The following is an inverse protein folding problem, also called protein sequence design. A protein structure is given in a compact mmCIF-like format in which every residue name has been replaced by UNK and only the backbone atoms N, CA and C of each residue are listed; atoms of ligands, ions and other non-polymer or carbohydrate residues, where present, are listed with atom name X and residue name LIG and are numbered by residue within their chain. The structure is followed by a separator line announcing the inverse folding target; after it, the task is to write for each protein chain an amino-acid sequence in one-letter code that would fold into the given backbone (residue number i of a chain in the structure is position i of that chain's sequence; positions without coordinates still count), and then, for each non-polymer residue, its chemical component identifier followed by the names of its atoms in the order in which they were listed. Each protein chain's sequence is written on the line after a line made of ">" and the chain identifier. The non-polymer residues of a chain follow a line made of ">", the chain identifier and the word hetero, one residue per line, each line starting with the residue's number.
data_IF_002882498079
#
_entry.id   IF_002882498079
#
_cell.length_a   1.000
_cell.length_b   1.000
_cell.length_c   1.000
_cell.angle_alpha   90.00
_cell.angle_beta   90.00
_cell.angle_gamma   90.00
#
_symmetry.space_group_name_H-M   'P 1'
#
loop_
_entity.id
_entity.type
_entity.pdbx_description
1 polymer ?
#
# COMPACT_ATOMS: atom_id res chain seq x y z
N UNK A 1 -12.72 -3.62 -16.73
CA UNK A 1 -12.24 -3.56 -15.72
C UNK A 1 -13.09 -4.95 -15.68
N UNK A 2 -12.50 -6.10 -14.84
CA UNK A 2 -12.78 -7.23 -14.56
C UNK A 2 -14.39 -7.52 -13.53
N UNK A 3 -14.66 -6.67 -12.69
CA UNK A 3 -15.26 -6.04 -11.76
C UNK A 3 -16.76 -5.72 -12.61
N UNK A 4 -17.08 -5.49 -14.39
CA UNK A 4 -18.12 -4.99 -15.40
C UNK A 4 -18.34 -6.29 -15.07
N UNK A 5 -18.14 -7.41 -15.37
CA UNK A 5 -18.71 -8.79 -15.46
C UNK A 5 -19.86 -8.98 -14.32
N UNK A 6 -19.73 -8.54 -12.84
CA UNK A 6 -20.22 -8.87 -11.95
C UNK A 6 -21.74 -7.67 -11.33
N UNK A 7 -21.90 -6.88 -12.58
CA UNK A 7 -22.72 -5.96 -12.49
C UNK A 7 -22.60 -4.50 -11.96
N UNK A 8 -23.48 -3.56 -12.51
CA UNK A 8 -23.53 -2.34 -11.70
C UNK A 8 -23.08 -1.76 -10.01
N UNK A 9 -23.10 -2.50 -9.85
CA UNK A 9 -23.32 -2.04 -8.28
C UNK A 9 -21.86 -2.52 -7.65
N UNK A 10 -21.17 -3.92 -8.28
CA UNK A 10 -20.18 -3.69 -7.50
C UNK A 10 -18.62 -2.99 -8.19
N UNK A 11 -18.96 -2.19 -9.65
CA UNK A 11 -17.93 -1.71 -10.12
C UNK A 11 -18.45 0.13 -9.41
N UNK A 12 -19.53 0.36 -8.90
CA UNK A 12 -20.10 1.69 -7.88
C UNK A 12 -18.88 1.23 -6.55
N UNK A 13 -19.07 0.25 -5.78
CA UNK A 13 -18.71 -0.44 -4.52
C UNK A 13 -16.80 0.11 -4.74
N UNK A 14 -16.47 0.03 -5.76
CA UNK A 14 -15.06 -0.36 -6.15
C UNK A 14 -14.75 1.11 -6.89
N UNK A 15 -15.51 1.93 -7.33
CA UNK A 15 -14.97 3.28 -7.45
C UNK A 15 -15.09 4.33 -6.37
N UNK A 16 -15.95 4.25 -5.34
CA UNK A 16 -16.03 4.24 -4.10
C UNK A 16 -15.11 4.22 -3.07
N UNK A 17 -14.88 2.91 -3.06
CA UNK A 17 -13.94 2.29 -1.97
C UNK A 17 -12.33 2.74 -2.61
N UNK A 18 -12.07 2.85 -3.83
CA UNK A 18 -10.99 3.60 -4.57
C UNK A 18 -11.10 4.91 -4.26
N UNK A 19 -12.21 5.71 -3.87
CA UNK A 19 -11.74 7.85 -4.13
C UNK A 19 -11.39 7.70 -2.51
N UNK A 20 -11.94 6.75 -1.24
CA UNK A 20 -11.63 6.61 -0.44
C UNK A 20 -10.01 6.37 0.11
N UNK A 21 -9.51 5.36 -0.65
CA UNK A 21 -8.40 4.73 -0.52
C UNK A 21 -7.52 5.98 -1.31
N UNK A 22 -7.78 6.47 -1.98
CA UNK A 22 -6.85 7.72 -2.64
C UNK A 22 -6.58 8.81 -1.64
N UNK A 23 -7.24 8.92 -0.57
CA UNK A 23 -6.91 9.97 0.29
C UNK A 23 -5.98 9.47 1.40
N UNK A 24 -5.98 8.43 1.61
CA UNK A 24 -5.21 7.87 2.15
C UNK A 24 -3.93 7.51 1.84
N UNK A 25 -3.80 7.39 0.17
CA UNK A 25 -2.65 7.13 -0.32
C UNK A 25 -2.52 8.77 -0.64
N UNK A 26 -2.74 9.84 -0.66
CA UNK A 26 -2.07 11.10 -0.96
C UNK A 26 -1.37 11.43 0.11
N UNK A 27 -2.11 10.83 1.52
CA UNK A 27 -1.09 11.48 2.88
C UNK A 27 -0.26 10.42 2.89
N UNK A 28 0.42 9.28 2.65
CA UNK A 28 1.18 8.28 2.40
C UNK A 28 1.97 8.85 1.67
N UNK A 29 1.74 9.13 0.36
CA UNK A 29 2.50 9.45 -0.48
C UNK A 29 3.11 10.65 -0.41
N UNK A 30 2.50 11.69 0.30
CA UNK A 30 3.20 12.96 0.66
C UNK A 30 4.37 12.99 1.83
N UNK A 31 3.98 11.89 2.37
CA UNK A 31 5.36 11.77 3.39
C UNK A 31 6.02 10.77 3.01
N UNK A 32 6.46 10.18 1.72
CA UNK A 32 7.41 9.31 1.56
C UNK A 32 8.24 9.93 0.49
N UNK A 33 7.29 11.14 0.16
CA UNK A 33 8.20 12.24 -0.67
C UNK A 33 9.15 13.44 0.35
N UNK A 34 8.81 13.22 1.70
CA UNK A 34 9.02 14.47 2.31
C UNK A 34 10.07 13.24 3.26
N UNK A 35 10.35 11.83 3.36
CA UNK A 35 11.33 11.08 3.31
C UNK A 35 12.34 10.83 2.10
N UNK A 36 11.84 11.03 0.99
CA UNK A 36 12.80 10.91 -0.22
C UNK A 36 13.45 12.02 -0.14
N UNK A 37 13.02 13.09 0.33
CA UNK A 37 14.24 14.89 0.48
C UNK A 37 15.09 14.86 1.32
N UNK A 38 14.32 14.02 3.06
CA UNK A 38 15.48 13.84 3.82
C UNK A 38 16.57 13.16 3.43
N UNK A 39 16.43 11.79 3.34
CA UNK A 39 17.49 10.78 2.79
C UNK A 39 18.04 11.37 1.87
N UNK A 40 17.78 12.07 0.62
CA UNK A 40 18.25 12.43 -0.57
C UNK A 40 19.87 13.31 0.00
N UNK A 41 19.06 14.55 1.17
CA UNK A 41 20.17 15.19 1.50
C UNK A 41 21.00 14.45 2.33
N UNK A 42 20.72 13.96 3.31
CA UNK A 42 21.87 12.61 4.27
C UNK A 42 22.40 11.66 3.13
N UNK A 43 21.97 11.22 2.06
CA UNK A 43 22.78 10.39 1.33
C UNK A 43 24.19 11.44 0.59
N UNK A 44 23.85 12.43 0.34
CA UNK A 44 24.95 13.65 -0.40
C UNK A 44 25.45 13.51 0.41
N UNK A 45 25.66 14.31 1.72
CA UNK A 45 26.39 14.30 2.90
C UNK A 45 27.18 13.07 3.66
N UNK A 46 26.76 11.92 3.01
CA UNK A 46 27.08 10.74 3.62
C UNK A 46 27.06 10.09 4.89
N UNK A 47 25.67 11.10 5.95
CA UNK A 47 25.56 10.40 6.80
C UNK A 47 24.49 9.24 6.98
N UNK A 48 25.17 8.54 6.92
CA UNK A 48 24.50 6.84 6.79
C UNK A 48 23.81 6.67 8.78
N UNK A 49 24.02 7.21 9.13
CA UNK A 49 23.39 6.72 10.78
C UNK A 49 21.82 7.42 10.59
N UNK A 50 22.26 8.80 10.17
CA UNK A 50 20.65 9.68 9.98
C UNK A 50 20.01 8.96 8.88
N UNK A 51 19.98 8.63 7.84
CA UNK A 51 19.19 7.98 7.07
C UNK A 51 18.32 6.89 7.61
N UNK A 52 19.38 5.71 8.66
CA UNK A 52 18.85 5.09 9.61
C UNK A 52 18.11 5.27 10.45
N UNK A 53 18.15 5.84 11.14
CA UNK A 53 16.95 7.12 11.78
C UNK A 53 15.91 7.75 11.36
N UNK A 54 16.56 8.02 10.25
CA UNK A 54 15.29 8.75 9.16
C UNK A 54 13.94 7.35 8.76
N UNK A 55 15.10 6.59 8.44
CA UNK A 55 13.92 5.32 7.68
C UNK A 55 13.11 5.28 9.09
N UNK A 56 13.62 4.56 10.10
CA UNK A 56 12.45 3.82 11.44
C UNK A 56 11.76 4.89 11.44
N UNK A 57 12.43 6.05 11.76
CA UNK A 57 10.70 7.07 12.09
C UNK A 57 10.21 6.99 11.26
N UNK A 58 10.42 7.26 9.55
CA UNK A 58 9.28 7.05 8.56
C UNK A 58 8.62 5.70 8.86
N UNK A 59 9.27 4.42 8.96
CA UNK A 59 8.55 3.07 8.65
C UNK A 59 7.38 3.27 9.97
N UNK A 60 8.20 3.77 11.13
CA UNK A 60 6.88 3.94 12.47
C UNK A 60 6.07 5.09 12.25
N UNK A 61 6.15 6.02 11.62
CA UNK A 61 4.73 7.05 11.19
C UNK A 61 4.10 6.59 10.19
N UNK A 62 4.55 5.94 9.06
CA UNK A 62 3.68 6.03 8.20
C UNK A 62 2.89 4.24 8.90
N UNK A 63 3.78 3.22 9.18
CA UNK A 63 2.93 2.48 9.87
C UNK A 63 1.69 3.21 11.22
N UNK A 64 1.40 4.30 11.80
CA UNK A 64 0.60 4.25 12.91
C UNK A 64 0.16 4.96 11.79
N UNK A 65 0.16 6.07 10.81
CA UNK A 65 -0.63 6.28 9.96
C UNK A 65 -1.66 5.27 9.24
N UNK A 66 -1.19 4.22 8.56
CA UNK A 66 -1.96 3.53 7.83
C UNK A 66 -2.80 2.49 8.92
N UNK A 67 -2.13 2.33 10.16
CA UNK A 67 -3.33 1.49 10.86
C UNK A 67 -4.47 2.64 11.64
N UNK A 68 -4.04 3.53 11.86
CA UNK A 68 -4.84 4.88 12.24
C UNK A 68 -6.41 4.48 10.97
N UNK A 69 -5.61 4.42 9.78
CA UNK A 69 -6.76 4.62 8.65
C UNK A 69 -7.49 3.25 8.82
N UNK A 70 -6.85 1.90 8.83
CA UNK A 70 -7.15 0.79 8.81
C UNK A 70 -8.17 0.30 9.93
N UNK A 71 -8.04 1.21 11.25
CA UNK A 71 -9.54 1.78 11.93
C UNK A 71 -10.23 2.04 11.80
N UNK A 72 -10.30 3.65 11.03
CA UNK A 72 -11.23 4.48 10.54
C UNK A 72 -11.99 3.51 9.06
N UNK A 73 -11.20 2.67 8.47
CA UNK A 73 -11.72 1.63 7.53
C UNK A 73 -12.81 0.87 8.01
N UNK A 74 -12.80 -0.32 9.29
CA UNK A 74 -12.74 -0.94 9.83
C UNK A 74 -14.23 -0.24 10.27
N UNK A 75 -13.94 0.54 11.31
CA UNK A 75 -15.23 1.15 12.20
C UNK A 75 -16.38 1.99 11.78
N UNK A 76 -15.24 2.72 11.03
CA UNK A 76 -16.28 3.81 9.80
C UNK A 76 -16.85 3.64 9.00
N UNK A 77 -15.72 2.48 8.19
CA UNK A 77 -16.36 1.88 6.68
C UNK A 77 -17.78 2.01 6.31
N UNK A 78 -18.63 1.52 7.41
CA UNK A 78 -19.94 1.72 6.87
C UNK A 78 -20.52 3.10 6.61
N UNK A 79 -19.96 4.09 7.15
CA UNK A 79 -20.45 5.76 7.42
C UNK A 79 -20.10 6.06 6.12
N UNK A 80 -18.98 6.04 5.85
CA UNK A 80 -17.58 6.42 4.87
C UNK A 80 -18.78 5.81 2.99
N UNK A 81 -19.18 4.18 3.53
CA UNK A 81 -19.92 4.67 2.56
C UNK A 81 -21.23 4.88 2.13
N UNK A 82 -22.26 4.80 3.20
CA UNK A 82 -23.20 5.99 3.09
C UNK A 82 -23.10 7.00 3.11
N UNK A 83 -22.35 7.94 2.89
CA UNK A 83 -21.96 9.43 2.83
C UNK A 83 -21.38 9.12 0.93
N UNK A 84 -21.21 8.34 0.52
CA UNK A 84 -21.05 8.35 -0.99
C UNK A 84 -22.23 7.48 -1.92
N UNK A 85 -22.90 6.61 -1.23
CA UNK A 85 -23.74 5.54 -1.72
C UNK A 85 -25.36 5.93 -1.01
N UNK A 86 -26.48 6.90 -1.40
CA UNK A 86 -27.71 6.64 -0.99
C UNK A 86 -28.62 5.84 -1.29
N UNK A 87 -28.44 4.97 -1.80
CA UNK A 87 -28.96 3.56 -2.37
C UNK A 87 -28.73 1.92 -2.19
N UNK A 88 -29.47 0.65 -2.15
CA UNK A 88 -29.67 0.26 -1.28
C UNK A 88 -29.12 -0.48 0.17
N UNK A 89 -29.30 -1.24 0.66
CA UNK A 89 -28.83 -1.96 1.86
C UNK A 89 -27.83 -2.68 1.94
N UNK A 90 -28.36 -3.28 0.43
CA UNK A 90 -27.21 -4.68 -0.47
C UNK A 90 -25.84 -4.22 -0.91
N UNK A 91 -25.67 -2.94 -1.23
CA UNK A 91 -24.69 -2.19 -1.70
C UNK A 91 -23.45 -1.72 -0.38
N UNK A 92 -24.01 -1.31 0.75
CA UNK A 92 -23.57 -0.96 2.14
C UNK A 92 -23.14 -1.63 2.33
N UNK A 93 -23.48 -3.35 2.26
CA UNK A 93 -22.71 -4.45 2.89
C UNK A 93 -21.51 -5.29 2.52
N UNK A 94 -21.86 -5.26 0.66
CA UNK A 94 -20.37 -5.40 0.03
C UNK A 94 -19.46 -4.59 0.11
N UNK A 95 -19.94 -3.12 0.23
CA UNK A 95 -18.88 -1.94 0.60
C UNK A 95 -17.84 -2.49 1.96
N UNK A 96 -18.66 -3.00 2.88
CA UNK A 96 -18.34 -3.02 4.35
C UNK A 96 -17.17 -3.88 3.95
N UNK A 97 -17.79 -5.28 3.64
CA UNK A 97 -16.61 -6.54 3.14
C UNK A 97 -15.69 -6.05 2.46
N UNK A 98 -15.75 -5.42 1.44
CA UNK A 98 -14.61 -4.63 0.49
C UNK A 98 -13.53 -3.98 1.64
N UNK A 99 -14.69 -2.96 1.70
CA UNK A 99 -13.29 -2.07 3.04
C UNK A 99 -12.61 -2.63 4.04
N UNK A 100 -13.20 -3.93 4.30
CA UNK A 100 -12.45 -5.11 5.81
C UNK A 100 -11.62 -5.60 4.72
N UNK A 101 -11.40 -6.02 3.78
CA UNK A 101 -10.76 -6.81 3.08
C UNK A 101 -9.18 -5.87 2.70
N UNK A 102 -9.71 -5.04 2.32
CA UNK A 102 -8.80 -3.63 1.63
C UNK A 102 -7.69 -3.21 3.14
N UNK A 103 -8.45 -2.99 3.93
CA UNK A 103 -8.09 -2.55 5.72
C UNK A 103 -6.65 -3.45 5.66
N UNK A 104 -6.78 -4.57 5.66
CA UNK A 104 -5.71 -5.11 5.80
C UNK A 104 -4.12 -5.19 5.36
N UNK A 105 -4.62 -4.14 3.80
CA UNK A 105 -3.35 -4.10 2.59
C UNK A 105 -2.54 -2.78 3.13
N UNK A 106 -3.24 -1.80 3.72
CA UNK A 106 -2.95 -0.93 4.16
C UNK A 106 -1.75 -0.50 4.71
N UNK A 107 -1.23 -1.72 5.61
CA UNK A 107 -0.54 -1.62 6.35
C UNK A 107 1.16 -2.20 5.68
N UNK A 108 0.67 -2.89 4.80
CA UNK A 108 1.63 -3.22 3.82
C UNK A 108 2.16 -1.90 2.70
N UNK A 109 1.37 -1.34 2.44
CA UNK A 109 1.29 0.15 2.23
C UNK A 109 2.52 1.01 2.73
N UNK A 110 2.07 0.63 4.23
CA UNK A 110 3.23 1.47 4.70
C UNK A 110 4.82 1.10 4.39
N UNK A 111 4.68 -0.05 4.63
CA UNK A 111 6.00 -0.70 4.51
C UNK A 111 6.76 -0.56 3.12
N UNK A 112 5.79 -0.26 1.95
CA UNK A 112 6.12 0.01 0.38
C UNK A 112 6.35 1.46 0.76
N UNK A 113 6.00 2.36 1.06
CA UNK A 113 5.66 3.57 0.91
C UNK A 113 7.40 4.06 1.94
N UNK A 114 7.60 3.39 2.94
CA UNK A 114 8.37 3.89 3.54
C UNK A 114 9.81 3.24 3.02
N UNK A 115 9.73 2.42 2.69
CA UNK A 115 11.47 1.51 1.63
C UNK A 115 11.63 1.87 -0.16
N UNK A 116 10.26 2.14 -0.46
CA UNK A 116 10.33 3.33 -1.82
C UNK A 116 10.56 4.48 -1.91
N UNK A 117 10.30 5.60 -0.40
CA UNK A 117 11.11 7.08 -0.64
C UNK A 117 12.45 6.68 0.41
N UNK A 118 12.91 6.50 0.80
CA UNK A 118 14.09 5.90 0.92
C UNK A 118 15.00 5.68 0.22
N UNK A 119 14.70 4.00 -0.63
CA UNK A 119 15.18 3.58 -1.62
C UNK A 119 15.40 5.01 -2.98
N UNK A 120 14.09 5.71 -3.44
CA UNK A 120 14.39 7.00 -4.12
C UNK A 120 15.44 8.12 -3.57
N UNK A 121 15.07 8.21 -2.58
CA UNK A 121 16.44 9.20 -1.50
C UNK A 121 17.67 9.03 -1.40
N UNK A 122 17.80 7.73 -1.94
CA UNK A 122 19.77 7.18 -1.81
C UNK A 122 20.10 7.16 -3.65
N UNK A 123 18.56 8.12 -4.57
CA UNK A 123 19.28 7.57 -6.03
C UNK A 123 18.78 6.26 -6.79
N UNK A 124 18.20 5.22 -5.74
CA UNK A 124 18.26 3.53 -6.06
C UNK A 124 17.10 3.32 -6.45
N UNK A 125 16.70 4.21 -7.55
CA UNK A 125 15.14 3.42 -8.05
C UNK A 125 14.80 2.37 -8.97
N UNK A 126 16.03 1.56 -9.10
CA UNK A 126 15.45 0.28 -9.51
C UNK A 126 14.72 -0.87 -8.67
N UNK A 127 15.39 -1.43 -7.45
CA UNK A 127 14.47 -1.67 -6.70
C UNK A 127 13.10 -1.71 -6.46
N UNK A 128 12.57 -0.30 -6.15
CA UNK A 128 11.19 -0.08 -6.12
C UNK A 128 10.39 -0.25 -7.36
N UNK A 129 11.13 0.52 -8.37
CA UNK A 129 10.84 -0.49 -9.91
C UNK A 129 10.40 -1.78 -10.19
N UNK A 130 11.28 -2.36 -9.83
CA UNK A 130 11.30 -3.69 -10.24
C UNK A 130 10.46 -4.91 -9.34
N UNK A 131 10.12 -4.02 -8.29
CA UNK A 131 8.95 -4.49 -7.20
C UNK A 131 7.65 -4.34 -8.01
N UNK A 132 7.49 -3.11 -8.31
CA UNK A 132 6.12 -2.44 -8.55
C UNK A 132 5.85 -3.03 -9.95
N UNK A 133 6.98 -3.39 -10.69
CA UNK A 133 6.36 -4.09 -12.34
C UNK A 133 6.06 -5.16 -12.11
N UNK A 134 6.74 -6.00 -10.95
CA UNK A 134 6.57 -7.90 -10.77
C UNK A 134 5.44 -7.80 -10.07
N UNK A 135 5.08 -6.98 -9.07
CA UNK A 135 3.85 -7.09 -8.44
C UNK A 135 2.33 -6.66 -9.41
N UNK A 136 2.47 -5.64 -10.17
CA UNK A 136 1.56 -5.39 -11.23
C UNK A 136 1.61 -6.43 -11.99
N UNK A 137 2.62 -6.99 -12.46
CA UNK A 137 2.07 -7.74 -13.56
C UNK A 137 1.79 -9.42 -12.79
N UNK A 138 2.09 -9.67 -11.77
CA UNK A 138 1.33 -10.44 -10.79
C UNK A 138 -0.25 -10.15 -10.23
N UNK A 139 -1.12 -8.91 -9.95
CA UNK A 139 -2.21 -8.97 -10.06
C UNK A 139 -3.11 -9.50 -10.97
N UNK A 140 -3.08 -9.00 -12.29
CA UNK A 140 -4.19 -9.38 -12.92
C UNK A 140 -4.33 -11.00 -13.27
N UNK A 141 -2.95 -12.07 -12.65
CA UNK A 141 -2.69 -13.15 -12.89
C UNK A 141 -3.51 -13.79 -11.51
N UNK A 142 -3.37 -13.15 -10.23
CA UNK A 142 -3.74 -13.33 -8.50
C UNK A 142 -5.28 -12.89 -8.99
N UNK A 143 -5.66 -12.01 -9.42
CA UNK A 143 -7.27 -11.75 -9.45
C UNK A 143 -7.64 -12.94 -10.12
N UNK A 144 -7.58 -13.02 -11.16
CA UNK A 144 -7.44 -14.42 -12.14
C UNK A 144 -8.54 -15.94 -11.32
N UNK A 145 -6.70 -15.85 -10.69
CA UNK A 145 -6.68 -17.09 -9.84
C UNK A 145 -8.13 -17.10 -9.02
N UNK A 146 -8.12 -16.43 -8.10
CA UNK A 146 -8.74 -15.84 -6.97
C UNK A 146 -10.44 -15.80 -7.67
N UNK A 147 -10.39 -15.31 -8.72
CA UNK A 147 -11.81 -14.84 -8.74
C UNK A 147 -12.86 -16.68 -9.61
N UNK A 148 -12.00 -17.21 -9.43
CA UNK A 148 -12.43 -18.95 -10.01
C UNK A 148 -13.16 -19.62 -8.77
N UNK A 149 -12.43 -19.29 -7.49
CA UNK A 149 -12.73 -19.48 -6.29
C UNK A 149 -14.06 -19.39 -5.68
N UNK A 150 -13.83 -17.62 -5.65
CA UNK A 150 -14.56 -17.12 -4.65
C UNK A 150 -15.28 -15.63 -5.18
N UNK A 151 -15.49 -16.11 -6.60
CA UNK A 151 -15.71 -15.22 -7.34
C UNK A 151 -15.67 -13.66 -7.41
N UNK A 152 -16.63 -12.95 -6.63
CA UNK A 152 -16.20 -10.91 -6.66
C UNK A 152 -14.97 -10.63 -5.41
N UNK A 153 -15.62 -11.46 -4.34
CA UNK A 153 -14.97 -10.86 -3.35
C UNK A 153 -13.35 -11.80 -3.41
N UNK A 154 -13.14 -12.73 -4.85
CA UNK A 154 -11.98 -13.45 -5.07
C UNK A 154 -10.90 -12.35 -5.70
N UNK A 155 -11.70 -11.34 -6.36
CA UNK A 155 -10.94 -10.18 -7.22
C UNK A 155 -10.58 -9.20 -5.95
N UNK A 156 -10.98 -8.70 -5.10
CA UNK A 156 -10.84 -8.10 -3.65
C UNK A 156 -9.73 -8.56 -2.78
N UNK A 157 -9.68 -10.19 -2.93
CA UNK A 157 -8.72 -10.53 -2.41
C UNK A 157 -7.26 -10.99 -2.78
N UNK A 158 -7.63 -10.93 -4.24
CA UNK A 158 -6.13 -10.51 -5.40
C UNK A 158 -5.55 -9.48 -5.45
N UNK A 159 -6.13 -8.24 -5.03
CA UNK A 159 -5.94 -7.04 -4.80
C UNK A 159 -4.81 -6.78 -3.79
N UNK A 160 -5.64 -7.35 -2.82
CA UNK A 160 -4.84 -6.78 -1.10
C UNK A 160 -4.09 -7.87 -1.47
N UNK A 161 -4.14 -9.58 -1.51
CA UNK A 161 -2.87 -10.17 -1.68
C UNK A 161 -1.58 -9.28 -2.78
N UNK A 162 -1.92 -8.88 -3.34
CA UNK A 162 -0.80 -8.27 -4.56
C UNK A 162 -0.69 -7.40 -4.06
N UNK A 163 -1.02 -6.38 -2.98
CA UNK A 163 -0.46 -5.45 -2.71
C UNK A 163 0.72 -5.73 -1.19
N UNK A 164 -0.50 -7.11 -0.38
CA UNK A 164 0.98 -7.68 0.46
C UNK A 164 1.97 -7.87 0.06
N UNK A 165 2.11 -9.08 -0.80
CA UNK A 165 2.95 -9.30 -1.83
C UNK A 165 4.22 -7.99 -2.10
N UNK A 166 4.17 -7.25 -2.83
CA UNK A 166 4.62 -5.93 -3.08
C UNK A 166 5.07 -5.56 -1.79
N UNK A 167 4.29 -5.04 -0.72
CA UNK A 167 5.04 -4.28 0.44
C UNK A 167 5.91 -5.02 1.06
N UNK A 168 5.95 -6.61 1.31
CA UNK A 168 6.77 -7.66 1.77
C UNK A 168 8.01 -7.80 0.87
N UNK A 169 7.62 -7.95 -0.47
CA UNK A 169 9.01 -8.24 -1.12
C UNK A 169 10.19 -6.80 -1.08
N UNK A 170 9.32 -6.19 -0.69
CA UNK A 170 9.94 -4.34 -1.07
C UNK A 170 10.83 -4.29 0.50
N UNK A 171 9.98 -5.06 1.52
CA UNK A 171 10.18 -5.20 3.17
C UNK A 171 11.83 -5.74 2.84
N UNK A 172 11.75 -6.64 2.59
CA UNK A 172 12.96 -7.92 2.43
C UNK A 172 13.63 -7.43 1.45
N UNK A 173 13.64 -6.87 0.49
CA UNK A 173 14.68 -6.20 -0.23
C UNK A 173 15.15 -4.97 0.54
N UNK A 174 14.75 -4.37 1.33
CA UNK A 174 15.54 -3.16 1.81
C UNK A 174 16.32 -4.08 3.18
N UNK A 175 15.72 -4.87 3.79
CA UNK A 175 16.61 -5.33 5.02
C UNK A 175 17.31 -6.31 4.95
N UNK A 176 17.49 -6.58 3.38
CA UNK A 176 18.77 -7.22 2.40
C UNK A 176 19.75 -6.15 2.28
N UNK A 177 19.34 -4.80 1.91
CA UNK A 177 20.10 -3.71 1.57
C UNK A 177 20.53 -3.18 2.56
N UNK A 178 19.59 -3.30 3.42
CA UNK A 178 20.11 -2.19 5.04
C UNK A 178 21.80 -3.45 5.83
N UNK A 179 21.59 -4.82 5.56
CA UNK A 179 22.76 -5.66 5.80
C UNK A 179 24.07 -5.00 4.92
N UNK A 180 23.91 -4.95 4.12
CA UNK A 180 24.90 -4.63 2.69
C UNK A 180 25.43 -3.13 2.88
N UNK A 181 24.38 -2.06 3.18
CA UNK A 181 25.02 -1.00 4.02
C UNK A 181 25.43 -1.28 5.53
N UNK A 182 25.45 -2.04 5.79
CA UNK A 182 26.21 -2.29 7.47
C UNK A 182 27.98 -2.46 7.42
N UNK A 183 27.99 -3.22 6.42
CA UNK A 183 29.73 -3.53 5.89
C UNK A 183 29.78 -2.64 5.32
N UNK A 184 29.67 -1.33 4.89
CA UNK A 184 30.40 0.10 3.85
C UNK A 184 30.74 0.89 4.79
N UNK A 185 29.85 0.76 6.27
CA UNK A 185 30.21 1.92 7.17
C UNK A 185 31.03 1.67 8.58
N UNK A 186 31.59 0.02 8.18
CA UNK A 186 33.12 -0.11 8.77
C UNK A 186 34.50 -0.14 8.43
N UNK A 187 34.54 0.54 7.59
CA UNK A 187 35.19 0.48 6.77
C UNK A 187 35.92 2.33 6.51
#
# INVERSE_FOLDING_TARGET
>A
MVSAWYGETAVAVQRVGSQIESLSWLIGGGFASAVTAFVGQNYGAQKWDRIRKGYRISLIFLLAWEALVTLILIFWGRYLFALFLKDPPGIIDMGSTYLRILAGSQIFMALEGACSGTFKGMGKTLPPSLCSILSNLMRPFLCWWLSQWMGLNGIWLGITVSAAVRGFAMYIWFTLYERKLSRVGEV
#
